data_IF_814548394385
#
_entry.id   IF_814548394385
#
_cell.length_a   1.000
_cell.length_b   1.000
_cell.length_c   1.000
_cell.angle_alpha   90.00
_cell.angle_beta   90.00
_cell.angle_gamma   90.00
#
_symmetry.space_group_name_H-M   'P 1'
#
loop_
_entity.id
_entity.type
_entity.pdbx_description
1 polymer ?
#
# COMPACT_ATOMS: atom_id res chain seq x y z
N UNK A 1 -22.07 -47.20 -9.70
CA UNK A 1 -22.17 -46.55 -8.79
C UNK A 1 -20.99 -45.14 -8.70
N UNK A 2 -22.01 -44.33 -8.70
CA UNK A 2 -20.98 -42.89 -8.76
C UNK A 2 -20.45 -42.69 -7.14
N UNK A 3 -19.48 -42.74 -6.61
CA UNK A 3 -19.06 -42.36 -5.45
C UNK A 3 -19.45 -40.92 -5.33
N UNK A 4 -20.29 -40.75 -4.38
CA UNK A 4 -20.88 -38.68 -3.89
C UNK A 4 -19.42 -38.33 -3.37
N UNK A 5 -19.12 -37.36 -4.35
CA UNK A 5 -17.32 -36.96 -3.11
C UNK A 5 -18.40 -35.96 -2.59
N UNK A 6 -18.03 -35.84 -1.27
CA UNK A 6 -18.29 -35.07 -0.13
C UNK A 6 -17.77 -33.14 -0.41
N UNK A 7 -18.93 -32.52 -0.31
CA UNK A 7 -18.74 -31.25 -0.78
C UNK A 7 -17.41 -30.80 -0.22
N UNK A 8 -17.00 -31.04 1.17
CA UNK A 8 -15.93 -30.84 1.88
C UNK A 8 -14.60 -30.82 1.03
N UNK A 9 -14.56 -31.62 0.85
CA UNK A 9 -13.24 -32.61 -0.37
C UNK A 9 -12.97 -31.58 -1.63
N UNK A 10 -13.66 -31.23 -2.13
CA UNK A 10 -13.71 -30.18 -2.77
C UNK A 10 -12.87 -28.86 -2.43
N UNK A 11 -13.35 -27.79 -1.18
CA UNK A 11 -12.99 -26.53 -0.71
C UNK A 11 -11.39 -26.60 -0.02
N UNK A 12 -10.82 -27.81 -0.44
CA UNK A 12 -9.42 -27.78 0.20
C UNK A 12 -8.55 -27.81 -1.16
N UNK A 13 -8.62 -29.05 -2.02
CA UNK A 13 -7.59 -29.44 -2.39
C UNK A 13 -7.46 -29.17 -3.88
N UNK A 14 -8.46 -28.09 -4.13
CA UNK A 14 -8.53 -28.11 -5.58
C UNK A 14 -8.52 -25.84 -5.39
N UNK A 15 -8.48 -25.64 -4.64
CA UNK A 15 -8.91 -24.42 -4.50
C UNK A 15 -7.59 -23.02 -4.37
N UNK A 16 -6.80 -23.03 -5.00
CA UNK A 16 -5.40 -22.43 -4.91
C UNK A 16 -4.83 -21.86 -6.16
N UNK A 17 -4.53 -21.20 -6.10
CA UNK A 17 -4.28 -20.21 -7.47
C UNK A 17 -3.98 -20.71 -8.95
N UNK A 18 -3.25 -22.07 -9.03
CA UNK A 18 -2.63 -23.14 -10.12
C UNK A 18 -4.01 -23.27 -10.89
N UNK A 19 -5.06 -23.94 -10.19
CA UNK A 19 -6.12 -24.63 -9.85
C UNK A 19 -7.35 -23.57 -10.98
N UNK A 20 -7.25 -22.76 -9.99
CA UNK A 20 -8.22 -21.63 -10.64
C UNK A 20 -7.64 -21.12 -11.85
N UNK A 21 -6.48 -20.80 -12.17
CA UNK A 21 -5.92 -20.03 -13.38
C UNK A 21 -6.40 -21.31 -14.49
N UNK A 22 -6.08 -22.60 -14.36
CA UNK A 22 -6.13 -23.73 -14.93
C UNK A 22 -7.59 -23.97 -15.54
N UNK A 23 -8.93 -23.78 -14.78
CA UNK A 23 -10.22 -23.86 -14.69
C UNK A 23 -10.96 -22.58 -15.58
N UNK A 24 -9.90 -21.51 -15.25
CA UNK A 24 -10.23 -20.17 -16.09
C UNK A 24 -10.11 -20.24 -17.64
N UNK A 25 -9.20 -21.44 -18.07
CA UNK A 25 -8.55 -21.41 -19.48
C UNK A 25 -10.04 -22.69 -19.86
N UNK A 26 -10.39 -23.32 -19.43
CA UNK A 26 -11.20 -24.12 -20.02
C UNK A 26 -12.32 -23.41 -20.66
N UNK A 27 -13.02 -24.10 -21.64
CA UNK A 27 -14.16 -23.44 -22.25
C UNK A 27 -15.75 -22.90 -21.14
N UNK A 28 -15.91 -21.63 -21.84
CA UNK A 28 -17.07 -20.97 -20.62
C UNK A 28 -17.88 -22.17 -20.39
N UNK A 29 -18.42 -22.96 -21.51
CA UNK A 29 -19.62 -23.83 -21.47
C UNK A 29 -19.31 -24.78 -20.07
N UNK A 30 -17.86 -25.08 -20.23
CA UNK A 30 -17.95 -25.87 -19.32
C UNK A 30 -16.91 -25.36 -17.63
N UNK A 31 -16.76 -24.37 -18.07
CA UNK A 31 -16.83 -23.06 -16.24
C UNK A 31 -18.27 -22.96 -16.16
N UNK A 32 -19.39 -22.73 -17.07
CA UNK A 32 -20.53 -22.35 -16.42
C UNK A 32 -21.36 -23.24 -15.63
N UNK A 33 -21.32 -24.71 -16.60
CA UNK A 33 -21.66 -25.70 -16.62
C UNK A 33 -21.25 -26.57 -14.79
N UNK A 34 -19.86 -26.25 -14.58
CA UNK A 34 -19.40 -26.35 -12.98
C UNK A 34 -19.97 -25.33 -12.10
N UNK A 35 -19.57 -24.41 -12.35
CA UNK A 35 -20.67 -23.07 -11.57
C UNK A 35 -21.86 -22.98 -11.14
N UNK A 36 -22.70 -23.94 -12.31
CA UNK A 36 -23.97 -23.85 -12.03
C UNK A 36 -24.54 -24.68 -10.93
N UNK A 37 -23.59 -26.15 -11.00
CA UNK A 37 -23.71 -26.77 -9.71
C UNK A 37 -23.51 -26.45 -8.27
N UNK A 38 -23.01 -25.44 -8.12
CA UNK A 38 -23.22 -24.81 -6.98
C UNK A 38 -24.31 -24.24 -6.43
N UNK A 39 -25.09 -23.92 -5.48
CA UNK A 39 -26.35 -23.55 -5.11
C UNK A 39 -25.63 -21.98 -4.52
N UNK A 40 -24.95 -21.57 -4.32
CA UNK A 40 -24.42 -20.37 -3.57
C UNK A 40 -24.00 -19.30 -4.77
N UNK A 41 -23.13 -20.29 -5.41
CA UNK A 41 -22.81 -19.68 -6.85
C UNK A 41 -23.52 -19.25 -8.16
N UNK A 42 -24.53 -20.05 -8.01
CA UNK A 42 -25.14 -19.92 -9.14
C UNK A 42 -26.18 -18.70 -9.37
N UNK A 43 -26.92 -18.26 -8.26
CA UNK A 43 -27.35 -17.17 -8.85
C UNK A 43 -26.30 -15.92 -9.52
N UNK A 44 -25.19 -16.28 -8.85
CA UNK A 44 -23.91 -15.07 -9.37
C UNK A 44 -23.89 -14.93 -10.74
N UNK A 45 -24.43 -16.18 -11.76
CA UNK A 45 -23.99 -16.02 -12.82
C UNK A 45 -25.44 -15.45 -13.56
N UNK A 46 -26.20 -14.79 -12.88
CA UNK A 46 -27.28 -14.67 -14.09
C UNK A 46 -27.15 -13.45 -15.07
N UNK A 47 -26.37 -12.90 -15.12
CA UNK A 47 -25.57 -11.66 -16.76
C UNK A 47 -25.01 -12.74 -17.34
N UNK A 48 -24.34 -13.54 -17.08
CA UNK A 48 -23.50 -14.61 -17.81
C UNK A 48 -24.78 -15.56 -18.49
N UNK A 49 -25.36 -15.99 -18.11
CA UNK A 49 -26.93 -16.93 -18.75
C UNK A 49 -27.37 -15.92 -19.46
N UNK A 50 -27.73 -14.53 -18.81
CA UNK A 50 -28.67 -13.70 -19.62
C UNK A 50 -28.09 -13.86 -20.98
N UNK A 51 -26.84 -13.31 -21.49
CA UNK A 51 -25.87 -13.14 -22.21
C UNK A 51 -26.01 -14.64 -23.69
N UNK A 52 -26.06 -15.70 -22.73
CA UNK A 52 -26.25 -17.12 -23.63
C UNK A 52 -27.59 -17.03 -23.79
N UNK A 53 -28.69 -16.73 -23.35
CA UNK A 53 -29.75 -17.03 -24.11
C UNK A 53 -29.94 -16.20 -24.67
N UNK A 54 -29.50 -15.20 -24.95
CA UNK A 54 -29.91 -13.89 -25.84
C UNK A 54 -28.99 -14.23 -27.19
N UNK A 55 -27.70 -15.17 -27.04
CA UNK A 55 -26.62 -15.46 -28.02
C UNK A 55 -25.92 -14.27 -28.00
N UNK A 56 -25.71 -13.41 -27.24
CA UNK A 56 -24.79 -12.39 -27.14
C UNK A 56 -23.75 -13.08 -26.97
N UNK A 57 -22.74 -13.68 -27.73
CA UNK A 57 -21.86 -14.38 -27.63
C UNK A 57 -20.06 -13.26 -27.45
N UNK A 58 -20.36 -12.32 -28.43
CA UNK A 58 -19.33 -11.50 -28.37
C UNK A 58 -19.15 -10.55 -26.97
N UNK A 59 -20.16 -10.39 -26.53
CA UNK A 59 -20.18 -9.99 -25.37
C UNK A 59 -19.43 -10.70 -24.28
N UNK A 60 -19.86 -11.91 -24.25
CA UNK A 60 -19.74 -13.10 -23.40
C UNK A 60 -17.97 -13.56 -23.57
N UNK A 61 -17.65 -13.62 -25.04
CA UNK A 61 -16.17 -13.84 -25.24
C UNK A 61 -15.22 -12.48 -24.91
N UNK A 62 -15.88 -11.24 -25.06
CA UNK A 62 -14.89 -10.05 -24.90
C UNK A 62 -14.90 -9.74 -22.85
N UNK A 63 -16.03 -10.51 -22.16
CA UNK A 63 -15.94 -10.45 -20.70
C UNK A 63 -14.70 -11.32 -20.18
N UNK A 64 -15.22 -12.33 -20.86
CA UNK A 64 -14.18 -13.70 -20.24
C UNK A 64 -12.63 -13.82 -21.43
N UNK A 65 -12.83 -12.91 -22.37
CA UNK A 65 -11.83 -13.03 -22.79
C UNK A 65 -10.11 -11.56 -22.47
N UNK A 66 -11.67 -10.95 -21.57
CA UNK A 66 -10.57 -9.22 -21.10
C UNK A 66 -9.82 -10.24 -19.26
N UNK A 67 -10.70 -11.23 -18.60
CA UNK A 67 -10.03 -12.11 -17.72
C UNK A 67 -9.19 -12.67 -17.70
N UNK A 68 -9.08 -13.35 -19.05
CA UNK A 68 -8.26 -14.32 -19.57
C UNK A 68 -7.03 -13.69 -19.99
N UNK A 69 -6.73 -12.41 -20.27
CA UNK A 69 -5.79 -11.50 -20.47
C UNK A 69 -4.99 -11.48 -19.57
N UNK A 70 -5.54 -10.76 -18.47
CA UNK A 70 -5.00 -10.25 -17.18
C UNK A 70 -4.69 -11.40 -16.34
N UNK A 71 -5.19 -12.60 -16.50
CA UNK A 71 -4.64 -13.70 -15.49
C UNK A 71 -4.08 -14.89 -15.99
N UNK A 72 -3.74 -14.55 -17.52
CA UNK A 72 -2.24 -15.48 -18.38
C UNK A 72 -1.37 -15.22 -18.18
N UNK A 73 -1.00 -14.23 -17.40
CA UNK A 73 0.34 -13.07 -17.27
C UNK A 73 0.53 -14.31 -15.47
N UNK A 74 -0.36 -14.37 -15.02
CA UNK A 74 -0.09 -15.29 -13.50
C UNK A 74 0.34 -16.58 -13.74
N UNK A 75 -0.17 -17.02 -15.04
CA UNK A 75 0.09 -18.79 -15.30
C UNK A 75 1.63 -19.25 -15.71
N UNK A 76 2.74 -18.56 -14.68
CA UNK A 76 3.90 -18.86 -14.70
C UNK A 76 4.48 -20.24 -13.76
N UNK A 77 5.32 -20.75 -14.01
CA UNK A 77 5.54 -21.94 -12.83
C UNK A 77 6.59 -21.65 -11.91
N UNK A 78 7.08 -20.10 -11.58
CA UNK A 78 7.14 -19.54 -10.26
C UNK A 78 5.86 -19.55 -9.22
N UNK A 79 4.79 -18.81 -9.78
CA UNK A 79 3.56 -18.47 -9.77
C UNK A 79 2.51 -20.05 -9.09
N UNK A 80 2.70 -20.89 -9.92
CA UNK A 80 2.55 -22.41 -9.63
C UNK A 80 3.27 -23.07 -8.67
N UNK A 81 4.78 -22.60 -8.06
CA UNK A 81 5.63 -23.24 -7.28
C UNK A 81 5.16 -22.94 -5.97
N UNK A 82 4.99 -20.95 -6.02
CA UNK A 82 4.86 -20.75 -4.88
C UNK A 82 3.46 -20.39 -4.02
N UNK A 83 2.02 -20.85 -5.64
CA UNK A 83 0.88 -20.75 -4.77
C UNK A 83 0.41 -22.11 -4.63
N UNK A 84 1.05 -23.34 -5.46
CA UNK A 84 0.47 -24.54 -5.16
C UNK A 84 0.42 -25.32 -3.48
N UNK A 85 -0.69 -25.60 -3.27
CA UNK A 85 -1.03 -26.01 -2.17
C UNK A 85 -0.23 -27.48 -1.69
N UNK A 86 0.85 -27.80 -1.24
CA UNK A 86 1.60 -28.39 -0.98
C UNK A 86 1.64 -29.50 0.12
N UNK A 87 0.54 -28.91 0.98
CA UNK A 87 0.35 -29.19 2.83
C UNK A 87 1.35 -28.57 3.83
N UNK A 88 2.17 -27.63 3.57
CA UNK A 88 3.31 -27.04 4.93
C UNK A 88 3.10 -25.91 4.13
N UNK A 89 1.79 -25.23 4.29
CA UNK A 89 1.14 -23.72 3.67
C UNK A 89 1.68 -22.73 4.89
N UNK A 90 2.30 -21.60 4.29
CA UNK A 90 3.21 -20.73 5.26
C UNK A 90 1.90 -19.76 5.52
N UNK A 91 1.37 -19.50 6.73
CA UNK A 91 -0.15 -18.50 7.04
C UNK A 91 0.63 -17.74 7.39
N UNK A 92 0.25 -16.61 6.31
CA UNK A 92 0.53 -15.04 6.28
C UNK A 92 0.47 -14.28 7.63
N UNK A 93 0.16 -14.98 8.56
CA UNK A 93 -0.28 -14.40 9.79
C UNK A 93 1.18 -14.45 10.87
N UNK A 94 1.80 -13.36 10.20
CA UNK A 94 2.94 -13.35 11.23
C UNK A 94 3.27 -12.93 12.87
N UNK A 95 1.86 -11.90 12.48
CA UNK A 95 1.82 -11.77 14.19
C UNK A 95 1.16 -13.36 15.51
N UNK A 96 1.34 -13.78 14.74
CA UNK A 96 0.93 -15.38 15.62
C UNK A 96 2.00 -15.45 16.84
N UNK A 97 1.55 -15.34 17.94
CA UNK A 97 2.57 -15.54 19.12
C UNK A 97 3.11 -17.51 18.82
N UNK A 98 2.48 -17.50 18.29
CA UNK A 98 3.22 -19.35 18.48
C UNK A 98 3.75 -19.95 17.23
N UNK A 99 3.43 -18.45 16.34
CA UNK A 99 4.58 -18.70 14.95
C UNK A 99 4.80 -17.46 14.60
N UNK A 100 5.96 -16.74 15.47
CA UNK A 100 6.04 -16.13 14.91
C UNK A 100 7.24 -16.09 13.69
N UNK A 101 7.09 -15.51 12.43
CA UNK A 101 8.00 -14.93 11.54
C UNK A 101 8.15 -14.14 10.54
N UNK A 102 9.45 -13.94 9.88
CA UNK A 102 9.32 -12.58 9.01
C UNK A 102 9.23 -13.21 7.87
N UNK A 103 8.53 -12.16 6.40
CA UNK A 103 8.37 -12.24 5.88
C UNK A 103 9.01 -11.26 4.48
N UNK A 104 9.98 -11.89 3.75
CA UNK A 104 10.43 -11.03 3.02
C UNK A 104 9.88 -10.84 1.22
N UNK A 105 9.50 -9.98 0.66
CA UNK A 105 9.37 -9.55 -0.49
C UNK A 105 10.06 -8.88 -0.92
N UNK A 106 10.53 -9.23 -2.41
CA UNK A 106 11.29 -9.10 -3.39
C UNK A 106 10.43 -8.84 -4.59
N UNK A 107 10.98 -7.24 -5.14
CA UNK A 107 10.63 -7.37 -6.43
C UNK A 107 11.65 -7.44 -7.76
N UNK A 108 11.15 -7.71 -9.15
CA UNK A 108 12.31 -8.43 -10.04
C UNK A 108 11.73 -6.99 -10.89
N UNK A 109 13.02 -6.15 -11.09
CA UNK A 109 12.70 -5.25 -12.40
C UNK A 109 11.78 -5.77 -13.43
N UNK A 110 13.01 -7.03 -14.19
CA UNK A 110 12.89 -7.51 -15.72
C UNK A 110 11.23 -8.30 -15.60
N UNK A 111 11.01 -8.57 -14.29
CA UNK A 111 9.71 -9.13 -14.53
C UNK A 111 8.28 -8.23 -13.51
N UNK A 112 8.42 -7.46 -13.12
CA UNK A 112 7.42 -6.17 -12.66
C UNK A 112 6.29 -6.60 -12.79
N UNK A 113 5.91 -6.65 -14.05
CA UNK A 113 4.43 -6.63 -14.39
C UNK A 113 3.74 -7.49 -13.91
N UNK A 114 4.43 -8.94 -13.63
CA UNK A 114 4.00 -10.31 -12.59
C UNK A 114 4.29 -10.43 -11.19
N UNK A 115 5.64 -10.41 -11.32
CA UNK A 115 5.64 -10.59 -9.73
C UNK A 115 5.14 -9.07 -8.70
N UNK A 116 5.16 -7.84 -9.19
CA UNK A 116 4.18 -6.90 -8.85
C UNK A 116 3.04 -7.28 -8.54
N UNK A 117 2.36 -8.26 -9.54
CA UNK A 117 0.87 -8.23 -9.62
C UNK A 117 0.63 -9.23 -8.18
N UNK A 118 2.01 -10.45 -7.95
CA UNK A 118 1.85 -11.65 -7.14
C UNK A 118 1.74 -10.80 -5.63
N UNK A 119 3.01 -10.11 -5.92
CA UNK A 119 3.27 -9.18 -4.60
C UNK A 119 2.20 -8.50 -3.62
N UNK A 120 1.20 -8.10 -4.57
CA UNK A 120 0.21 -7.14 -4.33
C UNK A 120 -1.04 -8.13 -3.64
N UNK A 121 -0.79 -9.21 -3.85
CA UNK A 121 -1.82 -9.98 -3.93
C UNK A 121 -1.56 -10.85 -2.16
N UNK A 122 0.00 -11.05 -2.32
CA UNK A 122 0.29 -11.83 -0.88
C UNK A 122 0.26 -10.54 0.24
N UNK A 123 0.92 -9.49 -0.32
CA UNK A 123 0.50 -7.84 0.90
C UNK A 123 -0.89 -7.89 1.16
N UNK A 124 -1.80 -7.97 0.31
CA UNK A 124 -3.42 -7.56 0.45
C UNK A 124 -3.84 -8.98 1.57
N UNK A 125 -3.13 -9.75 1.66
CA UNK A 125 -3.76 -10.84 2.26
C UNK A 125 -3.25 -10.59 3.48
N UNK A 126 -1.70 -10.42 3.37
CA UNK A 126 -1.03 -10.20 4.81
C UNK A 126 -1.46 -8.96 5.97
N UNK A 127 -1.98 -8.32 5.04
CA UNK A 127 -2.83 -6.70 5.81
C UNK A 127 -4.20 -7.27 6.53
N UNK A 128 -4.73 -8.32 5.77
CA UNK A 128 -5.97 -8.43 6.65
C UNK A 128 -5.55 -9.31 7.70
N UNK A 129 -4.53 -10.63 7.33
CA UNK A 129 -4.14 -11.58 8.37
C UNK A 129 -3.43 -10.49 9.66
N UNK A 130 -2.95 -9.39 9.59
CA UNK A 130 -2.03 -9.24 10.11
C UNK A 130 -3.47 -7.65 11.22
N UNK A 131 -4.29 -7.65 10.77
CA UNK A 131 -5.37 -6.38 10.97
C UNK A 131 -6.17 -7.52 11.62
N UNK A 132 -6.56 -8.08 12.12
CA UNK A 132 -7.21 -9.30 12.91
C UNK A 132 -6.76 -9.86 14.38
N UNK A 133 -7.73 -10.27 15.02
CA UNK A 133 -7.62 -10.40 16.20
C UNK A 133 -6.54 -9.48 17.63
N UNK A 134 -7.25 -8.34 17.48
CA UNK A 134 -7.20 -7.65 18.52
C UNK A 134 -6.81 -8.19 19.92
N UNK A 135 -5.50 -7.74 20.42
CA UNK A 135 -4.98 -8.09 21.28
C UNK A 135 -4.38 -9.61 21.58
N UNK A 136 -4.45 -10.30 21.03
CA UNK A 136 -3.92 -11.65 21.13
C UNK A 136 -2.64 -11.74 19.83
N UNK A 137 -2.13 -10.61 19.63
CA UNK A 137 -1.33 -10.67 18.61
C UNK A 137 0.31 -9.66 18.84
N UNK A 138 1.27 -10.09 18.63
CA UNK A 138 2.59 -9.67 18.92
C UNK A 138 2.83 -8.67 18.02
N UNK A 139 3.55 -7.77 18.38
CA UNK A 139 4.05 -6.64 17.50
C UNK A 139 4.54 -7.46 16.27
N UNK A 140 4.26 -6.48 14.81
CA UNK A 140 4.32 -6.44 13.90
C UNK A 140 4.84 -4.88 13.16
N UNK A 141 5.78 -5.08 12.35
CA UNK A 141 6.40 -3.87 11.46
C UNK A 141 6.36 -4.39 9.90
N UNK A 142 5.96 -3.38 9.44
CA UNK A 142 5.40 -3.87 7.74
C UNK A 142 6.29 -2.61 7.05
N UNK A 143 7.59 -3.22 6.52
CA UNK A 143 7.96 -1.68 6.11
C UNK A 143 8.81 -1.91 4.47
N UNK A 144 8.04 -1.11 3.52
CA UNK A 144 8.23 -1.01 2.27
C UNK A 144 8.91 0.31 1.82
N UNK A 145 9.95 -0.39 1.13
CA UNK A 145 11.08 0.61 0.78
C UNK A 145 10.78 1.19 -0.70
N UNK A 146 9.86 0.97 -1.26
CA UNK A 146 9.90 1.86 -2.31
C UNK A 146 8.06 1.27 -3.07
N UNK A 147 7.75 2.34 -2.11
CA UNK A 147 6.01 2.07 -2.26
C UNK A 147 5.26 2.18 -3.69
N UNK A 148 5.74 2.90 -4.44
CA UNK A 148 5.23 3.22 -6.05
C UNK A 148 5.72 1.76 -6.95
N UNK A 149 6.46 1.14 -6.68
CA UNK A 149 6.84 -0.65 -6.99
C UNK A 149 5.75 -1.19 -6.95
N UNK A 150 4.92 -0.81 -6.01
CA UNK A 150 3.87 -2.00 -5.43
C UNK A 150 2.63 -1.27 -5.02
N UNK A 151 1.79 -1.86 -5.90
CA UNK A 151 0.51 -1.67 -6.04
C UNK A 151 -0.45 -1.96 -4.61
N UNK A 152 -0.86 -1.75 -3.46
CA UNK A 152 -1.51 -2.42 -2.04
C UNK A 152 -2.08 -1.47 -1.63
N UNK A 153 -3.44 -2.05 -2.16
CA UNK A 153 -4.98 -1.49 -2.23
C UNK A 153 -4.98 -1.01 -1.33
N UNK A 154 -5.19 -1.89 -0.01
CA UNK A 154 -5.58 -1.78 1.35
C UNK A 154 -4.92 -0.78 2.32
N UNK A 155 -3.50 -0.40 1.86
CA UNK A 155 -2.74 0.18 2.79
C UNK A 155 -3.06 1.60 3.57
N UNK A 156 -4.21 2.37 3.29
CA UNK A 156 -5.07 3.22 3.97
C UNK A 156 -5.48 2.91 5.14
N UNK A 157 -6.52 1.78 4.72
CA UNK A 157 -7.09 1.27 6.27
C UNK A 157 -6.10 0.42 7.20
N UNK A 158 -4.97 -0.20 6.67
CA UNK A 158 -4.10 -0.72 7.05
C UNK A 158 -3.62 0.04 8.10
N UNK A 159 -2.95 1.30 7.99
CA UNK A 159 -2.57 2.44 8.70
C UNK A 159 -3.20 3.14 9.60
N UNK A 160 -4.76 3.71 9.24
CA UNK A 160 -5.76 3.88 9.75
C UNK A 160 -5.71 2.77 10.91
N UNK A 161 -6.19 1.41 10.91
CA UNK A 161 -6.48 0.87 11.80
C UNK A 161 -4.97 -0.36 12.84
N UNK A 162 -4.38 0.06 11.79
CA UNK A 162 -2.78 -1.08 12.54
C UNK A 162 -2.34 -0.95 14.19
N UNK A 163 -2.76 0.42 14.92
CA UNK A 163 -2.50 0.70 16.29
C UNK A 163 -2.70 -0.53 17.13
N UNK A 164 -4.62 -0.59 17.09
CA UNK A 164 -5.15 -1.73 17.62
C UNK A 164 -4.79 -2.96 17.68
N UNK A 165 -4.11 -3.50 16.64
CA UNK A 165 -3.89 -4.54 16.62
C UNK A 165 -1.80 -4.62 16.38
N UNK A 166 -1.42 -4.03 16.78
CA UNK A 166 -0.15 -3.56 17.36
C UNK A 166 0.78 -3.88 15.67
N UNK A 167 0.44 -3.16 15.18
CA UNK A 167 1.03 -3.12 13.59
C UNK A 167 1.84 -1.98 13.15
N UNK A 168 2.84 -1.88 13.32
CA UNK A 168 3.60 -0.44 12.77
C UNK A 168 3.64 -0.55 11.03
N UNK A 169 3.71 0.73 10.48
CA UNK A 169 4.16 0.58 8.93
C UNK A 169 5.32 1.82 9.02
N UNK A 170 6.03 1.65 7.85
CA UNK A 170 7.00 2.27 7.20
C UNK A 170 7.03 2.38 6.11
N UNK A 171 6.38 3.53 5.02
CA UNK A 171 6.18 3.73 3.84
C UNK A 171 7.30 4.65 2.95
N UNK A 172 8.46 4.01 2.42
CA UNK A 172 9.13 4.83 1.74
C UNK A 172 8.81 4.94 0.08
N UNK A 173 9.29 6.23 -0.16
CA UNK A 173 9.32 6.58 -1.55
C UNK A 173 9.95 8.07 -1.82
N UNK A 174 10.34 7.73 -3.29
CA UNK A 174 11.46 9.38 -3.46
C UNK A 174 10.97 10.63 -3.63
N UNK A 175 9.36 10.59 -4.37
CA UNK A 175 8.93 11.82 -5.11
C UNK A 175 7.60 11.40 -4.60
N UNK A 176 6.80 12.32 -4.26
CA UNK A 176 4.58 12.44 -4.40
C UNK A 176 4.55 12.32 -5.46
N UNK A 177 4.90 12.56 -6.67
CA UNK A 177 4.56 12.65 -8.03
C UNK A 177 4.71 11.51 -8.82
N UNK A 178 6.14 10.42 -8.27
CA UNK A 178 5.27 8.63 -8.72
C UNK A 178 4.73 8.20 -7.89
N UNK A 179 4.35 8.90 -6.50
CA UNK A 179 3.18 8.12 -6.04
C UNK A 179 1.99 8.24 -5.96
N UNK A 180 1.52 9.48 -7.05
CA UNK A 180 0.45 9.94 -7.29
C UNK A 180 0.77 9.12 -8.55
N UNK A 181 1.30 9.00 -9.25
CA UNK A 181 1.04 8.11 -10.60
C UNK A 181 0.09 7.01 -10.88
N UNK A 182 1.43 5.83 -9.71
CA UNK A 182 0.47 4.56 -9.01
C UNK A 182 -0.84 4.78 -8.37
N UNK A 183 -1.07 5.75 -7.25
CA UNK A 183 -2.00 5.08 -6.47
C UNK A 183 -3.06 6.50 -6.77
N UNK A 184 -3.06 7.19 -7.74
CA UNK A 184 -3.73 8.27 -7.74
C UNK A 184 -3.93 9.50 -7.02
N UNK A 185 -4.49 11.01 -7.48
CA UNK A 185 -4.40 11.74 -6.21
C UNK A 185 -4.94 11.30 -4.91
N UNK A 186 -6.13 11.04 -5.01
CA UNK A 186 -6.78 10.71 -4.17
C UNK A 186 -6.42 9.54 -2.78
N UNK A 187 -5.35 8.53 -3.80
CA UNK A 187 -4.72 7.23 -2.87
C UNK A 187 -3.51 7.87 -2.29
N UNK A 188 -2.93 8.80 -2.88
CA UNK A 188 -1.63 9.54 -2.35
C UNK A 188 -2.00 10.31 -1.37
N UNK A 189 -2.96 11.39 -1.42
CA UNK A 189 -3.17 12.18 -0.03
C UNK A 189 -3.83 11.30 0.99
N UNK A 190 -4.27 9.99 0.86
CA UNK A 190 -5.06 9.46 1.76
C UNK A 190 -3.93 8.84 2.39
N UNK A 191 -2.92 8.23 1.35
CA UNK A 191 -1.91 7.75 2.28
C UNK A 191 -0.69 9.26 3.35
N UNK A 192 -0.66 9.79 2.35
CA UNK A 192 -0.06 10.98 2.91
C UNK A 192 -0.58 11.58 4.41
N UNK A 193 -1.64 11.91 4.54
CA UNK A 193 -2.62 12.48 5.62
C UNK A 193 -2.67 11.32 6.87
N UNK A 194 -2.59 10.62 6.73
CA UNK A 194 -2.55 9.48 7.48
C UNK A 194 -1.50 8.53 8.57
N UNK A 195 -0.13 9.26 7.72
CA UNK A 195 0.82 8.77 8.70
C UNK A 195 1.23 9.75 9.63
N UNK A 196 1.57 9.56 10.74
CA UNK A 196 2.22 10.93 11.91
C UNK A 196 3.33 11.17 11.70
N UNK A 197 4.21 10.39 11.12
CA UNK A 197 5.78 10.45 11.55
C UNK A 197 6.47 10.68 10.09
N UNK A 198 7.15 11.72 9.37
CA UNK A 198 7.56 11.69 8.24
C UNK A 198 8.99 12.08 8.19
N UNK A 199 9.41 11.36 7.46
CA UNK A 199 11.39 11.78 7.62
C UNK A 199 11.64 11.67 6.40
N UNK A 200 12.73 12.84 5.79
CA UNK A 200 12.98 13.29 4.40
C UNK A 200 14.54 13.31 4.03
N UNK A 201 15.01 12.66 3.40
CA UNK A 201 16.29 13.36 2.93
C UNK A 201 16.11 14.79 1.70
N UNK A 202 17.16 14.83 1.01
CA UNK A 202 16.88 15.46 0.17
C UNK A 202 15.54 15.43 -1.07
N UNK A 203 14.98 16.50 -1.45
CA UNK A 203 14.24 16.14 -2.32
C UNK A 203 14.05 17.47 -3.35
N UNK A 204 13.40 16.77 -4.83
CA UNK A 204 13.91 17.63 -6.17
C UNK A 204 12.33 18.16 -6.69
N UNK A 205 11.39 17.22 -6.56
CA UNK A 205 10.24 17.57 -7.49
C UNK A 205 9.38 18.77 -6.34
N UNK A 206 9.07 19.77 -6.69
CA UNK A 206 7.83 20.72 -6.61
C UNK A 206 7.06 20.83 -5.57
N UNK A 207 6.24 19.44 -5.96
CA UNK A 207 5.16 18.88 -4.63
C UNK A 207 5.48 18.50 -3.85
N UNK A 208 6.48 17.76 -3.81
CA UNK A 208 7.50 17.14 -2.78
C UNK A 208 8.00 18.31 -1.77
N UNK A 209 8.42 19.19 -2.51
CA UNK A 209 8.85 20.14 -1.79
C UNK A 209 8.28 20.48 -0.96
N UNK A 210 7.54 21.21 -2.04
CA UNK A 210 6.29 22.16 -0.94
C UNK A 210 5.44 21.58 0.13
N UNK A 211 5.10 20.60 -0.15
CA UNK A 211 4.37 19.48 0.75
C UNK A 211 5.22 19.26 2.16
N UNK A 212 6.59 18.79 2.00
CA UNK A 212 7.47 19.09 3.64
C UNK A 212 7.68 20.56 3.83
N UNK A 213 7.74 21.41 3.11
CA UNK A 213 8.14 22.57 3.60
C UNK A 213 6.83 23.58 4.07
N UNK A 214 5.55 23.20 3.35
CA UNK A 214 4.84 24.10 3.43
C UNK A 214 3.35 23.34 4.61
N UNK A 215 3.42 21.72 4.66
CA UNK A 215 2.24 21.37 5.50
C UNK A 215 2.85 20.14 6.31
N UNK A 216 4.09 19.87 6.36
CA UNK A 216 4.51 19.16 7.28
C UNK A 216 5.58 19.75 8.38
N UNK A 217 6.14 20.64 8.16
CA UNK A 217 7.19 21.61 8.54
C UNK A 217 6.10 23.05 9.01
N UNK A 218 5.49 23.59 8.16
CA UNK A 218 4.64 24.65 8.39
C UNK A 218 5.34 25.89 8.62
N UNK A 219 5.10 27.10 8.78
CA UNK A 219 5.40 28.09 9.32
C UNK A 219 5.76 28.86 10.20
N UNK A 220 6.61 29.51 10.41
CA UNK A 220 7.08 30.67 11.74
C UNK A 220 6.91 31.98 11.37
N UNK A 221 6.68 32.83 12.33
CA UNK A 221 6.30 34.40 12.39
C UNK A 221 7.74 34.68 12.98
N UNK A 222 8.23 35.34 11.86
CA UNK A 222 9.45 36.11 12.04
C UNK A 222 9.26 37.44 11.84
N UNK A 223 10.17 38.25 13.01
CA UNK A 223 9.77 39.74 12.96
C UNK A 223 10.84 40.52 12.38
N UNK A 224 10.61 40.55 11.24
CA UNK A 224 11.61 41.86 10.36
C UNK A 224 11.96 43.28 11.35
N UNK A 225 12.66 43.53 11.86
CA UNK A 225 12.97 45.02 12.18
C UNK A 225 13.67 45.64 10.78
N UNK A 226 12.75 46.42 10.18
CA UNK A 226 13.47 47.27 9.40
C UNK A 226 13.49 48.66 9.93
N UNK A 227 15.28 48.66 10.39
CA UNK A 227 15.42 50.27 10.60
C UNK A 227 16.00 51.17 9.40
N UNK A 228 15.23 52.36 9.08
CA UNK A 228 15.01 53.16 7.98
C UNK A 228 16.04 55.00 8.78
N UNK A 229 16.91 54.78 8.38
CA UNK A 229 17.20 55.99 8.93
C UNK A 229 17.28 57.27 7.65
N UNK A 230 16.90 58.50 8.11
CA UNK A 230 16.77 59.37 7.60
C UNK A 230 17.52 60.46 7.93
N UNK A 231 18.16 61.52 7.53
CA UNK A 231 19.08 62.94 8.29
C UNK A 231 18.78 63.39 9.43
N UNK A 232 16.82 63.16 9.22
CA UNK A 232 16.41 63.84 11.05
C UNK A 232 15.58 62.71 11.40
N UNK A 233 15.61 61.44 11.20
CA UNK A 233 14.46 60.57 11.70
C UNK A 233 15.11 59.59 11.55
N UNK A 234 15.10 58.75 12.85
CA UNK A 234 15.21 57.20 12.52
C UNK A 234 13.86 56.89 13.10
N UNK A 235 13.42 55.43 12.12
CA UNK A 235 12.30 54.81 12.08
C UNK A 235 12.00 53.26 12.05
N UNK A 236 11.67 52.42 12.75
CA UNK A 236 11.86 51.30 13.25
C UNK A 236 10.73 50.68 13.10
N UNK A 237 10.52 49.84 11.75
CA UNK A 237 9.41 49.35 11.09
C UNK A 237 9.55 47.79 11.82
N UNK A 238 8.72 47.31 12.56
CA UNK A 238 8.37 45.70 12.74
C UNK A 238 7.63 45.32 11.59
N UNK A 239 8.09 44.57 11.01
CA UNK A 239 6.98 43.74 10.00
C UNK A 239 7.08 42.13 10.63
N UNK A 240 5.93 41.46 10.69
CA UNK A 240 5.57 39.95 10.78
C UNK A 240 5.72 39.73 9.50
N UNK A 241 6.19 38.86 8.92
CA UNK A 241 6.50 37.69 7.85
C UNK A 241 6.42 36.26 8.58
N UNK A 242 5.34 35.80 7.49
CA UNK A 242 4.96 34.38 8.10
C UNK A 242 6.03 33.27 6.81
N UNK A 243 7.31 33.13 7.81
CA UNK A 243 7.95 32.50 6.64
C UNK A 243 7.86 30.74 6.90
N UNK A 244 8.75 29.59 6.13
CA UNK A 244 8.44 28.35 6.27
C UNK A 244 9.75 27.91 7.36
N UNK A 245 8.70 27.43 7.90
CA UNK A 245 10.03 26.76 9.22
C UNK A 245 10.91 26.10 8.62
N UNK A 246 11.18 25.60 8.06
CA UNK A 246 12.17 24.54 6.91
C UNK A 246 11.73 24.92 5.48
N UNK A 247 12.44 26.05 5.06
CA UNK A 247 12.36 26.39 3.61
C UNK A 247 12.85 25.23 2.50
N UNK A 248 11.71 25.08 0.87
CA UNK A 248 11.90 24.46 0.30
C UNK A 248 13.49 24.42 -0.06
N UNK A 249 14.47 25.41 -0.53
CA UNK A 249 15.72 25.56 -0.91
C UNK A 249 16.24 24.50 0.40
N UNK A 250 16.06 24.43 1.26
CA UNK A 250 17.13 23.67 2.69
C UNK A 250 17.54 22.89 2.24
N UNK A 251 15.94 22.07 2.10
CA UNK A 251 15.31 20.57 1.77
C UNK A 251 16.49 20.26 0.79
N UNK A 252 15.70 20.75 -0.69
CA UNK A 252 16.52 20.44 -2.43
C UNK A 252 18.11 20.27 -1.89
N UNK A 253 18.80 21.26 -0.75
CA UNK A 253 20.67 21.45 -0.98
C UNK A 253 21.32 20.37 0.37
N UNK A 254 19.69 19.63 0.51
CA UNK A 254 20.39 18.85 1.46
C UNK A 254 21.65 17.97 1.36
N UNK A 255 22.53 17.91 2.36
CA UNK A 255 23.73 17.11 2.04
C UNK A 255 23.11 15.17 1.84
N UNK A 256 24.26 14.51 1.53
CA UNK A 256 24.41 13.14 1.64
C UNK A 256 24.34 12.72 3.01
N UNK A 257 23.57 11.99 3.51
CA UNK A 257 23.26 11.60 5.17
C UNK A 257 22.43 12.44 6.56
N UNK A 258 21.94 13.51 5.42
CA UNK A 258 21.86 14.59 6.39
C UNK A 258 19.96 14.34 5.77
N UNK A 259 19.01 14.41 7.19
CA UNK A 259 17.88 14.35 7.40
C UNK A 259 17.03 15.20 7.62
N UNK A 260 15.78 15.10 7.35
CA UNK A 260 15.01 16.32 7.96
C UNK A 260 13.53 15.18 8.53
N UNK A 261 12.73 15.64 9.51
CA UNK A 261 11.33 14.85 9.59
C UNK A 261 10.78 16.02 10.56
N UNK A 262 9.34 15.14 11.02
CA UNK A 262 8.32 15.73 12.34
C UNK A 262 8.02 14.27 12.58
N UNK A 263 8.07 14.27 13.74
CA UNK A 263 7.19 12.92 14.20
C UNK A 263 6.03 13.50 14.85
N UNK A 264 5.37 12.19 14.87
CA UNK A 264 3.59 12.97 15.81
C UNK A 264 4.46 13.11 17.65
N UNK A 265 3.17 13.70 17.84
CA UNK A 265 3.48 14.65 19.39
C UNK A 265 2.99 14.01 20.78
N UNK A 266 2.42 12.59 20.21
CA UNK A 266 2.01 11.66 21.43
C UNK A 266 3.66 10.66 21.68
N UNK A 267 4.93 11.38 21.68
CA UNK A 267 5.59 11.25 21.93
C UNK A 267 5.91 11.64 23.67
N UNK A 268 4.98 11.21 24.81
CA UNK A 268 5.80 11.77 26.19
C UNK A 268 7.04 11.87 26.40
N UNK A 269 7.47 13.42 26.05
CA UNK A 269 8.90 13.47 26.30
C UNK A 269 9.16 12.66 27.68
N UNK A 270 9.92 11.49 27.13
CA UNK A 270 10.33 11.01 28.40
C UNK A 270 11.70 11.73 29.32
N UNK A 271 11.84 12.04 30.68
CA UNK A 271 12.54 12.59 30.81
C UNK A 271 14.32 13.48 30.35
N UNK A 272 14.16 13.10 29.31
CA UNK A 272 15.70 13.14 28.61
C UNK A 272 15.93 14.32 28.20
N UNK A 273 15.48 14.83 28.05
CA UNK A 273 15.91 16.50 28.04
C UNK A 273 15.58 16.54 26.14
N UNK A 274 14.97 15.91 25.11
CA UNK A 274 14.37 15.60 24.02
C UNK A 274 13.52 16.83 23.55
N UNK A 275 13.29 18.04 23.52
CA UNK A 275 11.95 18.69 22.79
C UNK A 275 11.85 18.02 21.51
N UNK A 276 11.06 17.50 21.18
CA UNK A 276 10.97 17.34 19.92
C UNK A 276 11.12 18.15 18.26
N UNK A 277 11.88 18.87 18.52
CA UNK A 277 12.79 19.62 17.22
C UNK A 277 14.18 19.03 17.14
N UNK A 278 14.08 17.85 16.42
CA UNK A 278 15.81 18.02 16.16
C UNK A 278 16.08 18.55 15.50
N UNK A 279 17.35 19.40 16.34
CA UNK A 279 18.04 20.78 16.00
C UNK A 279 18.68 20.14 14.40
N UNK A 280 19.01 20.56 13.23
CA UNK A 280 19.48 20.46 12.61
C UNK A 280 21.06 21.02 12.82
N UNK A 281 22.04 20.45 13.46
CA UNK A 281 23.55 20.61 13.67
C UNK A 281 23.90 20.32 12.18
#
# INVERSE_FOLDING_TARGET
AGEEVEPAYWLGKYSDMPHILSFLNESYQTIFNVLETDNEVAPLLGPFQTALKNKAMEQLEGMIGTLRVYTSRLATKESYWIFHKDGDDFDLKVSDPKNPSYLLIANDPEMESIIGALNALILNRLVTRVNTGQGKNIPVSIIVDELPTLYFHKIDRLIGTARSNKVSVALGFQELPQLEADYGKVGMQKIITTVGNVVSGSARSKETLEWLSSDIFGKVVQLKKGVTIDRDKTSINLNENMDSLVPASKISDMPTGWICGQTARDFVATKTGMNGSMNIQ
#
